data_IF_058248488558
#
_entry.id   IF_058248488558
#
_cell.length_a   1.000
_cell.length_b   1.000
_cell.length_c   1.000
_cell.angle_alpha   90.00
_cell.angle_beta   90.00
_cell.angle_gamma   90.00
#
_symmetry.space_group_name_H-M   'P 1'
#
loop_
_entity.id
_entity.type
_entity.pdbx_description
1 polymer ?
#
# COMPACT_ATOMS: atom_id res chain seq x y z
N UNK A 1 11.09 17.68 -6.01
CA UNK A 1 12.43 16.88 -5.87
C UNK A 1 12.98 15.95 -6.85
N UNK A 2 13.60 16.11 -8.17
CA UNK A 2 14.23 14.96 -9.08
C UNK A 2 15.05 14.21 -8.86
N UNK A 3 14.93 13.09 -9.26
CA UNK A 3 15.39 11.72 -9.16
C UNK A 3 16.44 11.76 -10.23
N UNK A 4 17.74 11.29 -9.72
CA UNK A 4 18.68 11.05 -10.84
C UNK A 4 18.44 10.39 -11.99
N UNK A 5 18.72 10.52 -12.97
CA UNK A 5 18.33 9.48 -14.12
C UNK A 5 19.21 8.62 -14.51
N UNK A 6 18.99 7.77 -14.73
CA UNK A 6 19.91 6.27 -14.86
C UNK A 6 20.19 6.18 -16.67
N UNK A 7 21.35 6.74 -17.62
CA UNK A 7 21.40 6.63 -19.10
C UNK A 7 21.01 5.32 -19.75
N UNK A 8 21.33 3.91 -18.86
CA UNK A 8 21.49 2.69 -19.33
C UNK A 8 20.28 1.94 -18.98
N UNK A 9 19.16 2.47 -18.41
CA UNK A 9 17.58 1.59 -18.24
C UNK A 9 16.94 3.13 -18.23
N UNK A 10 17.13 3.59 -19.01
CA UNK A 10 16.26 4.80 -19.16
C UNK A 10 15.17 5.23 -18.12
N UNK A 11 15.54 4.85 -16.66
CA UNK A 11 14.72 4.87 -15.48
C UNK A 11 15.42 6.17 -14.46
N UNK A 12 14.63 6.41 -13.26
CA UNK A 12 15.45 7.27 -12.48
C UNK A 12 15.54 6.76 -11.40
N UNK A 13 16.84 6.15 -10.85
CA UNK A 13 17.60 5.43 -9.98
C UNK A 13 16.17 5.59 -8.37
N UNK A 14 16.47 6.56 -8.56
CA UNK A 14 16.18 7.49 -7.08
C UNK A 14 14.41 6.99 -6.81
N UNK A 15 13.65 7.37 -8.04
CA UNK A 15 12.43 6.64 -8.15
C UNK A 15 12.12 5.40 -8.01
N UNK A 16 12.80 4.27 -8.72
CA UNK A 16 12.37 2.91 -8.18
C UNK A 16 13.15 2.35 -6.99
N UNK A 17 14.12 3.39 -6.60
CA UNK A 17 14.07 2.74 -5.01
C UNK A 17 13.31 2.73 -4.25
N UNK A 18 12.29 4.24 -4.38
CA UNK A 18 11.30 5.06 -3.81
C UNK A 18 10.20 3.58 -3.82
N UNK A 19 9.74 3.79 -4.91
CA UNK A 19 8.91 2.64 -5.87
C UNK A 19 8.94 1.20 -4.58
N UNK A 20 10.12 0.29 -4.59
CA UNK A 20 10.68 -0.58 -3.94
C UNK A 20 9.86 -0.55 -2.34
N UNK A 21 10.10 0.48 -1.86
CA UNK A 21 9.93 1.10 -0.71
C UNK A 21 8.67 1.46 -0.37
N UNK A 22 8.03 1.64 -1.01
CA UNK A 22 6.12 1.99 -0.97
C UNK A 22 5.70 0.32 -1.38
N UNK A 23 6.20 -0.01 -2.10
CA UNK A 23 5.73 -1.44 -2.28
C UNK A 23 5.44 -2.55 -1.24
N UNK A 24 6.83 -2.24 -0.13
CA UNK A 24 7.27 -3.32 0.48
C UNK A 24 6.27 -2.68 1.65
N UNK A 25 6.04 -1.13 1.59
CA UNK A 25 5.04 -0.69 2.88
C UNK A 25 3.50 -1.05 2.68
N UNK A 26 3.04 -1.19 1.30
CA UNK A 26 2.26 -1.65 0.81
C UNK A 26 1.85 -2.77 1.24
N UNK A 27 2.55 -3.80 1.23
CA UNK A 27 2.73 -5.53 1.63
C UNK A 27 2.37 -5.33 3.25
N UNK A 28 2.73 -4.40 3.81
CA UNK A 28 2.99 -4.53 5.50
C UNK A 28 1.78 -3.87 5.93
N UNK A 29 0.85 -3.08 5.04
CA UNK A 29 -0.56 -2.55 5.39
C UNK A 29 -1.45 -3.84 5.09
N UNK A 30 -1.43 -4.51 4.30
CA UNK A 30 -2.09 -5.83 3.49
C UNK A 30 -1.94 -6.77 5.06
N UNK A 31 -0.67 -7.43 5.17
CA UNK A 31 -0.31 -8.03 6.19
C UNK A 31 -1.38 -7.81 7.84
N UNK A 32 -1.25 -6.23 7.56
CA UNK A 32 -1.61 -5.66 9.17
C UNK A 32 -3.16 -5.93 8.75
N UNK A 33 -3.59 -6.03 7.62
CA UNK A 33 -5.16 -6.20 7.66
C UNK A 33 -5.74 -7.56 8.12
N UNK A 34 -4.86 -8.34 7.55
CA UNK A 34 -5.07 -9.77 8.00
C UNK A 34 -5.16 -10.02 9.49
N UNK A 35 -3.84 -9.63 9.82
CA UNK A 35 -3.93 -9.71 11.42
C UNK A 35 -4.53 -9.48 11.76
N UNK A 36 -5.24 -7.78 12.18
CA UNK A 36 -6.22 -7.52 13.21
C UNK A 36 -7.52 -7.94 12.62
N UNK A 37 -7.69 -9.12 11.70
CA UNK A 37 -8.99 -9.58 11.43
C UNK A 37 -8.96 -10.62 11.78
N UNK A 38 -7.44 -11.53 12.09
CA UNK A 38 -6.98 -12.39 13.10
C UNK A 38 -7.50 -12.71 14.04
N UNK A 39 -7.27 -11.33 14.81
CA UNK A 39 -7.87 -11.18 16.27
C UNK A 39 -9.14 -10.89 16.70
N UNK A 40 -9.75 -9.80 15.85
CA UNK A 40 -11.07 -9.66 16.12
C UNK A 40 -11.95 -10.50 16.46
N UNK A 41 -11.25 -11.58 15.09
CA UNK A 41 -12.38 -13.35 15.12
C UNK A 41 -11.51 -14.01 16.53
N UNK A 42 -10.76 -13.73 16.82
CA UNK A 42 -10.52 -14.82 18.51
C UNK A 42 -10.41 -13.48 19.95
N UNK A 43 -11.05 -12.40 19.51
CA UNK A 43 -10.87 -11.86 20.69
C UNK A 43 -12.47 -12.35 21.55
N UNK A 44 -12.70 -11.90 22.56
CA UNK A 44 -13.67 -12.12 23.51
C UNK A 44 -14.27 -10.34 24.24
N UNK A 45 -13.57 -9.56 24.19
CA UNK A 45 -14.11 -8.45 24.76
C UNK A 45 -14.41 -7.76 23.72
N UNK A 46 -15.61 -6.96 23.73
CA UNK A 46 -16.27 -6.41 22.83
C UNK A 46 -15.87 -5.27 22.40
N UNK A 47 -15.75 -4.22 23.76
CA UNK A 47 -14.93 -3.28 23.35
C UNK A 47 -13.41 -3.33 22.51
N UNK A 48 -12.86 -4.52 22.48
CA UNK A 48 -11.60 -4.38 22.26
C UNK A 48 -11.85 -4.95 20.60
N UNK A 49 -12.90 -5.16 20.35
CA UNK A 49 -13.06 -5.91 18.89
C UNK A 49 -13.65 -4.77 18.70
N UNK A 50 -14.49 -3.66 18.79
CA UNK A 50 -14.87 -2.62 18.32
C UNK A 50 -13.44 -1.77 17.60
N UNK A 51 -12.97 -1.48 18.75
CA UNK A 51 -11.75 -0.52 18.53
C UNK A 51 -11.01 -1.45 17.63
N UNK A 52 -10.46 -2.39 17.58
CA UNK A 52 -9.55 -2.95 16.59
C UNK A 52 -10.26 -3.20 15.39
N UNK A 53 -11.77 -3.38 15.26
CA UNK A 53 -12.23 -3.25 13.31
C UNK A 53 -12.23 -1.58 13.60
N UNK A 54 -11.90 -0.54 13.56
CA UNK A 54 -11.62 0.71 13.95
C UNK A 54 -10.22 0.78 12.76
N UNK A 55 -9.22 0.15 13.63
CA UNK A 55 -8.16 0.26 13.22
C UNK A 55 -7.67 -0.71 11.96
N UNK A 56 -8.62 -1.00 11.37
CA UNK A 56 -8.50 -2.18 10.73
C UNK A 56 -8.71 -1.65 9.09
N UNK A 57 -9.80 -1.01 9.67
CA UNK A 57 -10.71 -0.05 8.14
C UNK A 57 -10.05 1.08 8.40
N UNK A 58 -9.10 1.68 9.33
CA UNK A 58 -8.27 2.77 8.99
C UNK A 58 -6.66 2.45 8.36
N UNK A 59 -6.26 1.05 8.59
CA UNK A 59 -5.41 0.08 7.67
C UNK A 59 -5.61 0.05 5.91
N UNK A 60 -6.95 0.11 5.98
CA UNK A 60 -7.67 0.07 4.52
C UNK A 60 -7.52 1.49 3.63
N UNK A 61 -7.61 2.26 4.72
CA UNK A 61 -7.62 3.60 3.94
C UNK A 61 -5.97 4.07 3.71
N UNK A 62 -5.05 3.54 4.40
CA UNK A 62 -3.87 3.48 4.37
C UNK A 62 -3.34 2.69 2.86
N UNK A 63 -3.73 1.81 3.03
CA UNK A 63 -3.85 0.93 1.25
C UNK A 63 -3.86 1.81 0.75
N UNK A 64 -5.34 2.31 -0.12
CA UNK A 64 -5.53 3.55 -0.69
C UNK A 64 -4.48 4.50 -1.19
N UNK A 65 -4.30 5.24 0.01
CA UNK A 65 -3.52 6.09 0.22
C UNK A 65 -1.77 5.94 -0.79
N UNK A 66 -1.80 5.16 -0.51
CA UNK A 66 -0.47 3.87 -0.99
C UNK A 66 -0.41 3.97 -2.33
N UNK A 67 -1.46 2.92 -2.44
CA UNK A 67 -1.85 2.62 -3.80
C UNK A 67 -2.03 3.83 -4.78
N UNK A 68 -2.23 5.11 -4.57
CA UNK A 68 -2.49 6.27 -5.04
C UNK A 68 -1.03 7.08 -5.01
N UNK A 69 -0.08 7.00 -4.28
CA UNK A 69 1.40 7.24 -3.93
C UNK A 69 1.65 6.51 -5.28
N UNK A 70 1.96 4.93 -5.07
CA UNK A 70 2.59 4.58 -6.46
C UNK A 70 1.93 4.21 -7.86
N UNK A 71 1.08 4.89 -7.94
CA UNK A 71 0.34 4.63 -9.03
C UNK A 71 0.95 6.65 -9.49
N UNK A 72 1.33 7.59 -8.77
CA UNK A 72 2.00 8.72 -9.22
C UNK A 72 2.95 8.51 -9.45
N UNK A 73 4.19 7.31 -9.01
CA UNK A 73 5.40 7.19 -9.14
C UNK A 73 5.31 6.05 -10.53
N UNK A 74 4.33 5.30 -10.79
CA UNK A 74 4.79 4.40 -11.81
C UNK A 74 3.34 4.37 -12.64
N UNK A 75 4.20 5.32 -13.22
CA UNK A 75 3.18 5.56 -14.90
C UNK A 75 1.93 4.03 -15.11
N UNK A 76 2.97 3.20 -15.34
CA UNK A 76 2.75 1.56 -15.93
C UNK A 76 1.69 1.19 -14.96
N UNK A 77 1.80 1.09 -13.83
CA UNK A 77 1.18 0.44 -12.84
C UNK A 77 -0.37 1.02 -12.88
N UNK A 78 -0.13 2.82 -12.98
CA UNK A 78 -1.35 3.73 -13.20
C UNK A 78 -2.02 3.09 -14.55
N UNK A 79 -1.68 2.72 -15.38
CA UNK A 79 -2.34 2.49 -17.08
C UNK A 79 -3.06 1.49 -16.58
N UNK A 80 -2.58 0.44 -15.82
CA UNK A 80 -2.91 -1.13 -15.19
C UNK A 80 -4.02 -1.03 -14.68
N UNK A 81 -4.04 0.13 -13.82
CA UNK A 81 -5.35 0.43 -12.79
C UNK A 81 -6.57 0.89 -13.40
N UNK A 82 -6.26 1.68 -15.01
CA UNK A 82 -6.89 2.75 -15.42
C UNK A 82 -7.75 1.21 -16.60
N UNK A 83 -6.93 0.35 -17.00
CA UNK A 83 -7.86 -0.27 -18.02
C UNK A 83 -8.66 -1.17 -17.52
N UNK A 84 -8.77 -1.26 -16.06
CA UNK A 84 -9.85 -2.13 -15.17
C UNK A 84 -9.74 -4.20 -15.93
N UNK A 85 -9.31 -4.49 -14.70
CA UNK A 85 -9.15 -5.54 -14.73
C UNK A 85 -10.99 -6.08 -14.65
N UNK A 86 -11.74 -5.22 -14.29
CA UNK A 86 -13.40 -5.59 -14.05
C UNK A 86 -14.41 -4.85 -15.08
#
# INVERSE_FOLDING_TARGET
MSYPFDEKTGIEDGRELDLEMLREDLIAELQAINQYQEHIEALEDEEAIRILEHIRDDEKEHVAELVKLIQMLDPVQAEKFTKGIL
#
